data_IF_924167363913
#
_entry.id   IF_924167363913
#
_cell.length_a   1.000
_cell.length_b   1.000
_cell.length_c   1.000
_cell.angle_alpha   90.00
_cell.angle_beta   90.00
_cell.angle_gamma   90.00
#
_symmetry.space_group_name_H-M   'P 1'
#
loop_
_entity.id
_entity.type
_entity.pdbx_description
1 polymer ?
#
# COMPACT_ATOMS: atom_id res chain seq x y z
N UNK A 1 -39.98 37.04 -38.62
CA UNK A 1 -38.64 36.25 -38.44
C UNK A 1 -38.19 36.68 -37.22
N UNK A 2 -38.27 34.81 -36.37
CA UNK A 2 -38.13 34.48 -34.61
C UNK A 2 -36.98 33.48 -35.36
N UNK A 3 -35.58 33.88 -34.69
CA UNK A 3 -34.81 32.36 -34.85
C UNK A 3 -34.32 32.01 -33.45
N UNK A 4 -34.95 30.81 -33.01
CA UNK A 4 -34.27 30.00 -32.15
C UNK A 4 -33.45 28.97 -32.65
N UNK A 5 -32.09 29.61 -31.47
CA UNK A 5 -31.38 28.89 -31.70
C UNK A 5 -31.21 27.60 -30.29
N UNK A 6 -31.26 26.18 -31.52
CA UNK A 6 -31.00 25.03 -30.38
C UNK A 6 -29.45 24.92 -29.96
N UNK A 7 -29.65 25.44 -28.59
CA UNK A 7 -28.19 24.47 -28.17
C UNK A 7 -28.14 23.02 -27.94
N UNK A 8 -26.98 22.23 -28.59
CA UNK A 8 -26.78 21.30 -28.34
C UNK A 8 -25.73 20.84 -27.14
N UNK A 9 -26.60 20.41 -26.10
CA UNK A 9 -25.77 19.80 -25.01
C UNK A 9 -25.22 18.52 -25.06
N UNK A 10 -23.89 18.52 -25.56
CA UNK A 10 -23.01 17.60 -25.74
C UNK A 10 -22.92 16.62 -24.14
N UNK A 11 -23.65 15.22 -23.82
CA UNK A 11 -23.28 14.79 -22.56
C UNK A 11 -21.83 14.46 -22.72
N UNK A 12 -20.39 14.46 -22.34
CA UNK A 12 -19.38 14.25 -21.99
C UNK A 12 -19.02 13.28 -20.74
N UNK A 13 -20.00 11.50 -21.33
CA UNK A 13 -19.59 10.67 -20.74
C UNK A 13 -17.78 10.18 -20.50
N UNK A 14 -17.37 10.51 -19.42
CA UNK A 14 -16.05 10.81 -18.86
C UNK A 14 -16.13 9.12 -17.90
N UNK A 15 -15.56 8.69 -18.78
CA UNK A 15 -15.56 7.29 -17.79
C UNK A 15 -14.39 7.31 -17.27
N UNK A 16 -14.70 7.70 -16.02
CA UNK A 16 -13.90 7.36 -14.52
C UNK A 16 -12.94 6.12 -14.50
N UNK A 17 -11.86 5.78 -15.44
CA UNK A 17 -10.81 4.53 -14.55
C UNK A 17 -10.84 4.66 -13.27
N UNK A 18 -11.46 3.82 -12.50
CA UNK A 18 -11.67 3.87 -11.12
C UNK A 18 -10.21 3.28 -11.46
N UNK A 19 -8.81 3.51 -10.62
CA UNK A 19 -7.73 2.86 -10.63
C UNK A 19 -8.27 2.45 -9.08
N UNK A 20 -7.56 0.68 -8.75
CA UNK A 20 -8.48 0.25 -7.96
C UNK A 20 -8.05 1.07 -6.55
N UNK A 21 -9.27 1.02 -5.27
CA UNK A 21 -8.65 1.71 -4.16
C UNK A 21 -7.94 0.43 -3.72
N UNK A 22 -6.17 0.70 -3.68
CA UNK A 22 -5.40 0.27 -2.92
C UNK A 22 -5.90 1.40 -1.23
N UNK A 23 -6.14 0.28 -0.35
CA UNK A 23 -5.43 0.59 0.83
C UNK A 23 -3.89 1.09 1.15
N UNK A 24 -3.49 2.00 0.32
CA UNK A 24 -2.04 2.27 0.67
C UNK A 24 -1.84 2.73 1.97
N UNK A 25 -1.27 1.57 2.88
CA UNK A 25 -0.81 1.80 4.28
C UNK A 25 0.95 2.11 4.54
N UNK A 26 1.42 2.60 5.31
CA UNK A 26 2.63 2.53 5.44
C UNK A 26 3.00 2.32 6.88
N UNK A 27 3.77 1.03 7.59
CA UNK A 27 4.41 1.16 8.70
C UNK A 27 6.04 1.60 8.59
N UNK A 28 6.30 1.87 9.84
CA UNK A 28 7.52 2.53 9.67
C UNK A 28 7.95 1.53 11.13
N UNK A 29 8.92 0.71 11.49
CA UNK A 29 9.58 0.04 12.63
C UNK A 29 11.08 0.00 12.80
N UNK A 30 11.53 0.26 14.01
CA UNK A 30 12.73 0.25 14.68
C UNK A 30 13.22 -0.44 14.10
N UNK A 31 13.28 -1.92 13.86
CA UNK A 31 14.14 -3.44 13.79
C UNK A 31 12.88 -4.56 13.79
N UNK A 32 13.73 -5.63 13.04
CA UNK A 32 13.18 -6.35 12.48
C UNK A 32 13.97 -7.62 11.83
N UNK A 33 13.35 -8.60 11.80
CA UNK A 33 13.87 -9.71 10.83
C UNK A 33 13.08 -9.84 9.79
N UNK A 34 13.76 -10.88 8.64
CA UNK A 34 13.29 -11.00 7.47
C UNK A 34 13.65 -12.87 7.02
N UNK A 35 13.13 -13.37 6.60
CA UNK A 35 12.74 -14.78 5.98
C UNK A 35 12.91 -15.45 4.78
N UNK A 36 13.74 -15.71 4.36
CA UNK A 36 12.97 -16.07 2.38
C UNK A 36 12.13 -17.35 2.39
N UNK A 37 10.92 -17.60 1.86
CA UNK A 37 10.19 -18.85 2.05
C UNK A 37 10.38 -18.95 0.11
N UNK A 38 11.98 -18.76 -0.46
CA UNK A 38 11.64 -19.13 -2.13
C UNK A 38 11.16 -18.28 -3.14
N UNK A 39 10.56 -17.40 -2.81
CA UNK A 39 9.99 -16.11 -3.39
C UNK A 39 9.26 -15.14 -2.93
N UNK A 40 9.40 -15.03 -1.84
CA UNK A 40 9.36 -13.76 -0.78
C UNK A 40 9.44 -13.64 0.00
N UNK A 41 9.63 -12.26 0.72
CA UNK A 41 10.12 -12.54 1.98
C UNK A 41 8.84 -12.63 3.60
N UNK A 42 9.37 -12.95 4.28
CA UNK A 42 8.09 -13.21 5.58
C UNK A 42 8.94 -12.19 6.56
N UNK A 43 8.32 -10.80 6.89
CA UNK A 43 8.70 -10.34 8.14
C UNK A 43 8.26 -10.31 9.33
N UNK A 44 9.30 -9.84 10.79
CA UNK A 44 8.54 -9.99 11.59
C UNK A 44 9.31 -8.57 12.56
N UNK A 45 8.81 -7.60 12.80
CA UNK A 45 9.04 -6.59 12.92
C UNK A 45 8.84 -5.51 14.60
N UNK A 46 9.22 -5.06 15.35
CA UNK A 46 9.08 -4.23 16.23
C UNK A 46 9.19 -2.77 16.48
N UNK A 47 8.89 -2.16 17.30
CA UNK A 47 9.07 -0.87 17.28
C UNK A 47 8.10 -0.45 16.29
N UNK A 48 7.08 -0.51 16.21
CA UNK A 48 6.28 -0.26 14.61
C UNK A 48 5.20 1.12 14.81
N UNK A 49 4.89 1.80 13.90
CA UNK A 49 4.00 2.80 14.00
C UNK A 49 3.67 3.07 12.22
N UNK A 50 2.25 3.12 12.17
CA UNK A 50 1.16 3.14 10.89
C UNK A 50 0.36 2.63 10.68
N UNK A 51 -0.29 2.44 9.42
CA UNK A 51 -1.69 1.62 9.14
C UNK A 51 -1.82 1.15 7.92
N UNK A 52 -2.67 0.32 7.53
CA UNK A 52 -3.08 -0.45 6.75
C UNK A 52 -2.60 -1.75 6.91
N UNK A 53 -3.24 -2.63 6.13
CA UNK A 53 -3.34 -4.49 5.93
C UNK A 53 -2.92 -4.58 5.17
N UNK A 54 -3.00 -4.28 3.66
CA UNK A 54 -2.83 -4.57 2.28
C UNK A 54 -2.17 -4.42 1.50
N UNK A 55 -1.21 -4.77 0.50
CA UNK A 55 -0.45 -3.58 -0.08
C UNK A 55 0.52 -2.57 0.74
N UNK A 56 0.65 -2.69 1.66
CA UNK A 56 1.55 -1.45 2.55
C UNK A 56 2.90 -1.65 2.33
N UNK A 57 3.55 -0.62 2.36
CA UNK A 57 5.16 -0.58 2.50
C UNK A 57 5.68 -0.52 3.93
N UNK A 58 6.25 -1.32 4.09
CA UNK A 58 7.31 -1.61 5.50
C UNK A 58 8.18 -0.98 5.78
N UNK A 59 8.85 -0.29 5.96
CA UNK A 59 9.81 1.00 6.43
C UNK A 59 10.95 -0.09 7.94
N UNK A 60 11.80 -0.98 7.32
CA UNK A 60 12.76 -1.02 8.57
C UNK A 60 14.15 -0.14 9.01
N UNK A 61 14.24 0.59 10.12
CA UNK A 61 14.90 1.50 10.37
C UNK A 61 16.37 0.94 10.91
N UNK A 62 16.32 -0.60 11.70
CA UNK A 62 17.87 -0.87 12.43
C UNK A 62 17.48 -2.58 11.60
N UNK A 63 18.37 -3.42 11.78
CA UNK A 63 19.78 -4.74 11.91
C UNK A 63 19.16 -5.10 10.83
N UNK A 64 19.37 -6.55 10.99
CA UNK A 64 19.69 -7.44 9.99
C UNK A 64 18.34 -7.05 8.06
N UNK A 65 17.16 -6.71 9.03
CA UNK A 65 16.33 -6.77 7.48
C UNK A 65 16.32 -5.24 7.60
N UNK A 66 17.06 -4.51 7.53
CA UNK A 66 17.21 -2.71 7.72
C UNK A 66 16.53 -2.65 5.49
N UNK A 67 15.52 -1.78 5.35
CA UNK A 67 15.44 -1.76 4.37
C UNK A 67 13.57 -1.16 4.13
N UNK A 68 13.56 -1.07 2.62
CA UNK A 68 11.76 -0.70 2.52
C UNK A 68 11.51 -1.84 1.81
N UNK A 69 10.25 -2.19 2.79
CA UNK A 69 9.66 -3.53 1.64
C UNK A 69 8.10 -3.32 1.16
N UNK A 70 7.87 -3.65 0.16
CA UNK A 70 6.54 -3.72 -0.33
C UNK A 70 5.68 -5.22 0.17
N UNK A 71 5.02 -5.53 1.22
CA UNK A 71 4.15 -6.54 1.46
C UNK A 71 2.76 -6.62 0.93
N UNK A 72 2.27 -7.65 0.57
CA UNK A 72 0.89 -7.90 0.48
C UNK A 72 -0.15 -7.86 1.30
N UNK A 73 0.24 -8.70 2.11
CA UNK A 73 -0.11 -8.31 3.92
C UNK A 73 1.11 -7.79 4.64
N UNK A 74 -0.08 -7.48 6.12
CA UNK A 74 0.62 -6.86 7.44
C UNK A 74 -0.40 -7.25 8.33
N UNK A 75 0.24 -8.12 9.75
CA UNK A 75 -0.67 -7.65 10.62
C UNK A 75 0.11 -6.71 11.63
N UNK A 76 -0.70 -5.87 12.17
CA UNK A 76 0.28 -4.88 13.27
C UNK A 76 -0.53 -5.11 14.86
N UNK A 77 0.09 -5.08 15.70
CA UNK A 77 -0.94 -5.17 16.89
C UNK A 77 0.10 -4.89 18.11
N UNK A 78 0.06 -3.97 18.95
CA UNK A 78 0.63 -3.36 20.11
C UNK A 78 2.12 -3.36 19.58
N UNK A 79 2.36 -2.46 18.54
CA UNK A 79 4.26 -1.85 18.27
C UNK A 79 4.67 -3.34 17.86
N UNK A 80 4.06 -4.37 17.21
CA UNK A 80 4.49 -5.49 16.41
C UNK A 80 4.14 -5.64 15.09
N UNK A 81 4.88 -6.09 14.18
CA UNK A 81 4.39 -6.30 12.79
C UNK A 81 4.88 -7.65 12.65
N UNK A 82 3.75 -8.26 11.64
CA UNK A 82 3.96 -9.67 10.95
C UNK A 82 4.02 -9.21 9.15
N UNK A 83 4.50 -9.55 8.78
CA UNK A 83 4.15 -9.17 7.02
C UNK A 83 4.49 -10.05 6.10
N UNK A 84 3.86 -10.81 5.12
CA UNK A 84 3.76 -12.00 4.13
C UNK A 84 3.89 -11.28 3.04
N UNK A 85 4.50 -12.28 2.33
CA UNK A 85 4.97 -12.14 0.87
C UNK A 85 5.37 -10.61 0.74
N UNK A 86 6.78 -10.10 1.33
CA UNK A 86 7.34 -9.00 0.93
C UNK A 86 8.21 -9.34 0.00
N UNK A 87 8.65 -8.30 -0.97
CA UNK A 87 9.34 -8.37 -2.04
C UNK A 87 10.01 -6.40 -0.95
N UNK A 88 11.53 -6.85 -1.16
CA UNK A 88 12.14 -5.49 -1.31
C UNK A 88 11.83 -4.32 -2.23
N UNK A 89 12.10 -3.20 -1.67
CA UNK A 89 11.76 -1.67 -2.89
C UNK A 89 12.93 -1.16 -3.11
#
# INVERSE_FOLDING_TARGET
MSLSRIAATALLVVSLNAAPARADGSHECFSGSRTWDGTYFELSASGCDGVGYSQVTVLIRFGPAQGAYSCASVFSWNGTLAGDRCGLL
#
